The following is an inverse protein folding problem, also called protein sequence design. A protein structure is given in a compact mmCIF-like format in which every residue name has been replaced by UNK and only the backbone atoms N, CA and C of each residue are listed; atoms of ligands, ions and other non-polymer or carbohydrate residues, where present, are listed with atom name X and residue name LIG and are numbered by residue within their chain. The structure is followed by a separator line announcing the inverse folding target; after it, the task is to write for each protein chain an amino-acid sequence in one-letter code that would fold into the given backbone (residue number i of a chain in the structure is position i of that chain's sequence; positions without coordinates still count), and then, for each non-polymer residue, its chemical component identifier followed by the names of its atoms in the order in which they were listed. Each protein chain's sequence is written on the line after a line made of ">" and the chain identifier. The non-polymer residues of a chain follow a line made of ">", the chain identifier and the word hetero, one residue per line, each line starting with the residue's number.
data_IF_137688292395
#
_entry.id   IF_137688292395
#
_cell.length_a   1.000
_cell.length_b   1.000
_cell.length_c   1.000
_cell.angle_alpha   90.00
_cell.angle_beta   90.00
_cell.angle_gamma   90.00
#
_symmetry.space_group_name_H-M   'P 1'
#
loop_
_entity.id
_entity.type
_entity.pdbx_description
1 polymer ?
#
# COMPACT_ATOMS: atom_id res chain seq x y z
N UNK A 1 4.17 12.46 -17.36
CA UNK A 1 4.19 11.44 -16.81
C UNK A 1 4.43 9.93 -17.07
N UNK A 2 5.60 9.64 -16.52
CA UNK A 2 6.48 8.78 -17.14
C UNK A 2 5.56 7.24 -16.87
N UNK A 3 5.56 6.11 -18.01
CA UNK A 3 5.35 5.09 -18.12
C UNK A 3 5.03 4.27 -16.64
N UNK A 4 6.20 3.93 -15.85
CA UNK A 4 6.35 3.43 -14.98
C UNK A 4 5.69 3.91 -13.97
N UNK A 5 5.18 5.52 -13.85
CA UNK A 5 4.50 6.11 -12.73
C UNK A 5 2.74 5.77 -13.31
N UNK A 6 2.72 5.52 -14.69
CA UNK A 6 1.30 4.91 -14.46
C UNK A 6 1.16 3.53 -14.56
N UNK A 7 2.06 2.64 -14.68
CA UNK A 7 2.06 1.08 -14.03
C UNK A 7 1.40 1.27 -12.45
N UNK A 8 2.35 1.88 -11.79
CA UNK A 8 2.28 2.38 -10.47
C UNK A 8 0.98 2.63 -9.86
N UNK A 9 0.38 3.61 -10.61
CA UNK A 9 -0.87 4.23 -10.95
C UNK A 9 -1.90 2.88 -10.73
N UNK A 10 -2.05 2.65 -12.15
CA UNK A 10 -3.01 1.36 -12.85
C UNK A 10 -2.71 0.01 -10.99
N UNK A 11 -1.40 0.07 -10.43
CA UNK A 11 -1.49 -1.22 -9.38
C UNK A 11 -2.41 -0.07 -8.41
N UNK A 12 -2.34 0.98 -7.49
CA UNK A 12 -3.17 1.70 -7.25
C UNK A 12 -4.80 1.83 -7.20
N UNK A 13 -4.80 1.67 -8.39
CA UNK A 13 -6.31 1.64 -8.70
C UNK A 13 -7.05 0.56 -8.19
N UNK A 14 -6.19 -0.71 -8.65
CA UNK A 14 -6.65 -1.78 -8.64
C UNK A 14 -6.90 -2.08 -6.99
N UNK A 15 -5.66 -1.98 -6.12
CA UNK A 15 -5.53 -1.95 -4.71
C UNK A 15 -6.81 -1.09 -3.95
N UNK A 16 -7.27 -0.01 -4.94
CA UNK A 16 -8.68 0.52 -3.99
C UNK A 16 -9.60 -0.44 -4.19
N UNK A 17 -9.67 -0.75 -5.19
CA UNK A 17 -11.15 -1.05 -5.40
C UNK A 17 -10.86 -2.71 -4.61
N UNK A 18 -10.29 -3.39 -4.05
CA UNK A 18 -10.00 -4.32 -2.96
C UNK A 18 -10.11 -3.67 -1.55
N UNK A 19 -9.30 -2.64 -1.18
CA UNK A 19 -9.93 -1.89 -0.37
C UNK A 19 -11.00 -1.53 -0.26
N UNK A 20 -11.93 -0.98 -1.12
CA UNK A 20 -13.36 -0.55 -0.73
C UNK A 20 -14.32 -1.74 -0.53
N UNK A 21 -14.16 -2.75 -0.91
CA UNK A 21 -14.96 -3.87 -0.70
C UNK A 21 -14.50 -4.31 1.35
N UNK A 22 -13.32 -4.15 1.20
CA UNK A 22 -12.59 -4.74 2.59
C UNK A 22 -13.71 -3.40 3.78
N UNK A 23 -13.42 -2.41 2.94
CA UNK A 23 -13.97 -1.37 4.03
C UNK A 23 -15.56 -1.35 4.14
N UNK A 24 -16.60 -1.73 3.24
CA UNK A 24 -17.60 -3.08 3.33
C UNK A 24 -18.24 -3.70 4.23
N UNK A 25 -17.68 -4.83 4.03
CA UNK A 25 -16.78 -6.37 4.80
C UNK A 25 -16.38 -5.55 6.11
N UNK A 26 -15.67 -4.50 6.54
CA UNK A 26 -15.45 -4.20 8.28
C UNK A 26 -16.59 -3.25 8.84
N UNK A 27 -17.36 -2.66 8.01
CA UNK A 27 -18.62 -1.67 8.42
C UNK A 27 -19.67 -2.64 8.71
N UNK A 28 -19.94 -3.69 8.01
CA UNK A 28 -21.09 -5.03 8.23
C UNK A 28 -20.41 -5.72 9.35
N UNK A 29 -19.27 -6.50 10.05
CA UNK A 29 -18.58 -6.84 11.10
C UNK A 29 -18.82 -5.92 11.96
N UNK A 30 -19.25 -4.96 12.66
CA UNK A 30 -18.95 -3.79 13.05
C UNK A 30 -20.69 -3.23 14.09
N UNK A 31 -21.46 -4.22 12.60
CA UNK A 31 -22.84 -3.63 13.49
C UNK A 31 -23.84 -5.26 13.34
N UNK A 32 -23.47 -6.55 13.27
CA UNK A 32 -23.57 -7.63 13.30
C UNK A 32 -23.30 -8.54 13.70
N UNK A 33 -23.84 -9.57 14.32
CA UNK A 33 -23.54 -9.90 15.60
C UNK A 33 -23.27 -11.89 15.17
N UNK A 34 -23.40 -12.01 13.98
CA UNK A 34 -22.84 -13.47 13.80
C UNK A 34 -21.72 -13.14 12.58
N UNK A 35 -20.06 -13.15 12.64
CA UNK A 35 -19.57 -12.46 11.79
C UNK A 35 -18.32 -13.68 11.19
N UNK A 36 -18.61 -14.63 11.79
CA UNK A 36 -17.50 -15.86 11.61
C UNK A 36 -17.13 -16.20 10.00
N UNK A 37 -18.14 -16.46 9.43
CA UNK A 37 -17.61 -16.09 7.83
C UNK A 37 -17.40 -15.12 7.22
N UNK A 38 -17.83 -13.84 7.82
CA UNK A 38 -17.28 -13.07 7.30
C UNK A 38 -15.95 -12.13 8.00
N UNK A 39 -15.31 -12.80 8.79
CA UNK A 39 -13.97 -12.69 9.52
C UNK A 39 -13.20 -13.79 8.28
N UNK A 40 -13.34 -14.68 8.35
CA UNK A 40 -12.40 -15.47 7.29
C UNK A 40 -12.20 -14.92 5.78
N UNK A 41 -13.40 -14.11 5.32
CA UNK A 41 -13.66 -13.49 3.86
C UNK A 41 -12.78 -12.41 4.01
N UNK A 42 -12.57 -11.65 5.39
CA UNK A 42 -12.03 -10.32 5.56
C UNK A 42 -10.30 -11.01 5.75
N UNK A 43 -9.85 -11.78 5.93
CA UNK A 43 -8.55 -12.44 5.76
C UNK A 43 -8.34 -13.00 4.36
N UNK A 44 -8.82 -14.05 4.20
CA UNK A 44 -8.98 -14.34 2.88
C UNK A 44 -8.62 -12.52 1.38
N UNK A 45 -9.45 -11.36 1.65
CA UNK A 45 -9.25 -10.28 1.22
C UNK A 45 -8.00 -9.22 1.39
N UNK A 46 -7.49 -9.85 2.98
CA UNK A 46 -6.18 -9.11 3.41
C UNK A 46 -4.77 -9.74 2.32
N UNK A 47 -4.82 -10.93 2.49
CA UNK A 47 -4.10 -12.01 1.56
C UNK A 47 -4.36 -11.94 -0.05
N UNK A 48 -5.34 -10.81 -0.67
CA UNK A 48 -5.35 -10.77 -1.75
C UNK A 48 -4.45 -9.44 -1.87
N UNK A 49 -4.58 -8.40 -0.85
CA UNK A 49 -3.61 -7.77 -0.71
C UNK A 49 -1.77 -7.78 -0.86
N UNK A 50 -1.67 -8.77 -0.21
CA UNK A 50 -0.86 -8.94 0.08
C UNK A 50 0.17 -9.84 -0.70
N UNK A 51 1.10 -9.92 -1.34
CA UNK A 51 1.95 -10.88 -2.14
C UNK A 51 2.89 -10.10 -3.09
N UNK A 52 3.55 -11.17 -3.70
CA UNK A 52 4.63 -10.75 -5.17
C UNK A 52 4.28 -9.52 -5.20
N UNK A 53 3.24 -9.12 -6.00
CA UNK A 53 2.82 -7.98 -6.83
C UNK A 53 2.99 -6.70 -6.04
N UNK A 54 2.94 -6.69 -4.96
CA UNK A 54 2.50 -6.34 -3.74
C UNK A 54 4.19 -5.74 -3.24
N UNK A 55 4.78 -6.72 -3.19
CA UNK A 55 6.06 -6.15 -2.77
C UNK A 55 6.93 -5.97 -4.22
N UNK A 56 6.52 -6.20 -5.24
CA UNK A 56 7.78 -5.62 -6.14
C UNK A 56 6.85 -4.82 -6.70
N UNK A 57 5.86 -4.22 -6.50
CA UNK A 57 5.32 -2.28 -6.50
C UNK A 57 6.24 -1.20 -5.46
N UNK A 58 6.28 -2.14 -4.11
CA UNK A 58 6.69 -1.13 -3.55
C UNK A 58 7.94 -1.36 -3.97
N UNK A 59 9.16 -2.20 -4.42
CA UNK A 59 10.20 -2.29 -4.39
C UNK A 59 10.61 -0.95 -5.84
N UNK A 60 9.60 -1.70 -6.37
CA UNK A 60 10.04 -0.44 -8.10
C UNK A 60 9.79 0.65 -7.60
N UNK A 61 8.75 1.33 -6.64
CA UNK A 61 8.77 2.79 -5.97
C UNK A 61 10.05 2.96 -5.11
N UNK A 62 10.89 1.93 -4.66
CA UNK A 62 11.96 2.95 -3.31
C UNK A 62 13.11 2.95 -4.82
N UNK A 63 13.23 1.97 -5.88
CA UNK A 63 13.78 2.50 -7.20
C UNK A 63 13.97 3.98 -7.84
N UNK A 64 12.64 4.56 -7.94
CA UNK A 64 12.92 5.51 -8.09
C UNK A 64 12.60 6.74 -7.11
N UNK A 65 12.25 6.03 -5.46
CA UNK A 65 12.60 7.09 -4.84
C UNK A 65 14.09 7.20 -4.51
N UNK A 66 14.59 6.50 -4.28
CA UNK A 66 16.48 6.43 -4.06
C UNK A 66 16.42 7.77 -5.46
N UNK A 67 16.67 6.86 -6.49
CA UNK A 67 16.95 8.39 -7.63
C UNK A 67 16.70 9.42 -7.53
N UNK A 68 15.58 9.39 -6.79
CA UNK A 68 15.02 10.86 -7.01
C UNK A 68 15.51 11.85 -5.40
N UNK A 69 16.01 10.84 -4.53
CA UNK A 69 16.60 11.58 -3.25
C UNK A 69 18.34 11.98 -3.84
N UNK A 70 18.63 11.38 -5.27
CA UNK A 70 20.19 11.81 -5.54
C UNK A 70 19.70 13.13 -6.00
N UNK A 71 19.06 13.57 -6.25
CA UNK A 71 18.55 14.90 -6.91
C UNK A 71 18.63 16.35 -6.15
N UNK A 72 18.63 17.14 -6.56
CA UNK A 72 18.75 19.01 -5.59
C UNK A 72 16.95 19.19 -5.70
N UNK A 73 16.27 17.93 -5.99
CA UNK A 73 14.69 18.23 -6.04
C UNK A 73 14.35 18.87 -4.44
N UNK A 74 13.25 19.54 -4.50
CA UNK A 74 12.84 19.59 -2.35
C UNK A 74 12.12 18.93 -2.18
N UNK A 75 12.59 17.96 -1.15
CA UNK A 75 12.27 16.84 -0.78
C UNK A 75 11.18 16.92 -0.30
N UNK A 76 10.13 16.83 -0.36
CA UNK A 76 8.56 16.80 0.78
C UNK A 76 8.99 15.78 1.70
N UNK A 77 8.83 15.70 3.04
CA UNK A 77 8.92 14.58 4.17
C UNK A 77 8.18 13.89 4.15
N UNK A 78 7.23 13.46 3.22
CA UNK A 78 6.63 12.53 3.42
C UNK A 78 7.38 11.15 2.01
N UNK A 79 8.55 11.60 1.11
CA UNK A 79 8.83 11.10 0.24
C UNK A 79 10.00 10.20 0.85
N UNK A 80 10.43 10.31 2.00
CA UNK A 80 11.64 10.13 3.41
C UNK A 80 10.71 9.38 4.41
N UNK A 81 9.51 9.40 3.83
CA UNK A 81 8.80 8.48 5.18
C UNK A 81 8.01 7.38 4.34
N UNK A 82 8.34 7.08 3.22
CA UNK A 82 7.56 5.95 2.18
C UNK A 82 8.56 4.69 2.45
N UNK A 83 9.37 4.54 2.40
CA UNK A 83 10.06 3.56 2.86
C UNK A 83 9.78 2.59 4.31
N UNK A 84 9.39 3.90 5.50
CA UNK A 84 9.02 3.60 6.67
C UNK A 84 7.56 2.80 6.79
N UNK A 85 6.92 3.74 5.94
CA UNK A 85 5.39 3.08 5.56
C UNK A 85 5.35 2.00 5.16
N UNK A 86 6.40 1.51 3.78
CA UNK A 86 6.59 0.30 3.47
C UNK A 86 6.82 -1.08 4.15
N UNK A 87 8.08 -0.52 5.27
CA UNK A 87 8.30 -1.94 6.34
C UNK A 87 7.28 -1.55 7.00
N UNK A 88 6.69 -0.61 7.60
CA UNK A 88 5.58 -0.98 8.68
C UNK A 88 4.29 -1.74 8.10
N UNK A 89 4.14 -1.73 6.77
CA UNK A 89 2.82 -2.67 6.12
C UNK A 89 3.24 -4.08 5.93
N UNK A 90 4.33 -4.67 5.62
CA UNK A 90 5.14 -5.86 5.87
C UNK A 90 5.29 -6.53 7.44
N UNK A 91 5.35 -5.16 8.12
CA UNK A 91 4.87 -6.24 9.98
C UNK A 91 4.05 -6.33 10.32
N UNK A 92 2.99 -5.10 9.73
CA UNK A 92 1.62 -5.29 9.67
C UNK A 92 0.68 -6.82 8.99
N UNK A 93 1.06 -6.81 8.30
CA UNK A 93 0.51 -7.77 6.96
C UNK A 93 0.47 -9.07 7.85
N UNK A 94 2.30 -9.61 8.42
CA UNK A 94 2.21 -10.68 9.09
C UNK A 94 1.91 -10.44 10.62
N UNK A 95 1.47 -9.81 11.33
CA UNK A 95 0.60 -9.40 12.54
C UNK A 95 -1.03 -9.75 12.17
N UNK A 96 -1.52 -9.75 10.85
CA UNK A 96 -3.01 -9.29 10.79
C UNK A 96 -2.81 -11.15 10.12
N UNK A 97 -2.03 -11.64 9.64
CA UNK A 97 -2.04 -13.13 9.82
C UNK A 97 -2.24 -13.66 10.74
N UNK A 98 -1.49 -13.25 12.09
CA UNK A 98 -2.06 -13.79 13.16
C UNK A 98 -3.17 -13.70 14.32
N UNK A 99 -3.72 -12.70 13.74
CA UNK A 99 -5.24 -12.47 13.82
C UNK A 99 -6.17 -13.44 13.50
N UNK A 100 -6.13 -13.78 12.09
CA UNK A 100 -7.28 -15.19 12.15
C UNK A 100 -7.37 -16.39 12.84
N UNK A 101 -6.16 -16.91 13.74
CA UNK A 101 -6.46 -17.81 14.11
C UNK A 101 -6.49 -17.30 15.64
N UNK A 102 -7.30 -16.18 15.89
CA UNK A 102 -7.56 -15.59 17.43
C UNK A 102 -8.65 -16.01 18.12
N UNK A 103 -8.71 -15.48 19.42
CA UNK A 103 -10.19 -16.05 19.87
C UNK A 103 -10.25 -14.28 20.87
N UNK A 104 -10.27 -13.38 19.78
CA UNK A 104 -10.53 -11.69 19.75
C UNK A 104 -11.87 -11.55 19.63
N UNK A 105 -12.28 -10.82 19.73
CA UNK A 105 -13.85 -10.31 19.48
C UNK A 105 -13.82 -9.94 18.24
N UNK A 106 -14.55 -10.20 17.75
CA UNK A 106 -15.19 -9.99 15.94
C UNK A 106 -14.73 -8.10 15.60
N UNK A 107 -15.08 -7.06 16.20
CA UNK A 107 -15.05 -5.99 16.80
C UNK A 107 -13.49 -5.33 16.48
N UNK A 108 -12.95 -6.15 17.37
CA UNK A 108 -11.22 -5.95 17.84
C UNK A 108 -10.50 -5.69 16.40
N UNK A 109 -10.97 -7.06 16.01
CA UNK A 109 -10.14 -7.72 14.59
C UNK A 109 -10.92 -6.37 13.57
N UNK A 110 -11.69 -6.32 13.43
CA UNK A 110 -12.30 -5.20 12.50
C UNK A 110 -11.40 -4.05 12.98
N UNK A 111 -11.77 -3.21 14.07
CA UNK A 111 -10.69 -1.74 14.24
C UNK A 111 -9.15 -1.89 13.81
N UNK A 112 -8.71 -3.06 14.53
CA UNK A 112 -6.81 -3.36 13.99
C UNK A 112 -7.25 -3.52 12.31
N UNK A 113 -7.79 -4.10 11.34
CA UNK A 113 -7.76 -4.11 10.16
C UNK A 113 -8.41 -2.47 9.62
N UNK A 114 -9.44 -2.03 10.02
CA UNK A 114 -9.91 -0.86 9.57
C UNK A 114 -8.56 0.46 9.95
N UNK A 115 -7.82 0.13 10.84
CA UNK A 115 -6.82 0.91 11.41
C UNK A 115 -5.31 1.06 10.29
N UNK A 116 -5.08 0.02 10.03
CA UNK A 116 -4.33 -0.74 8.83
C UNK A 116 -4.92 -0.30 7.09
N UNK A 117 -5.90 -0.35 7.38
CA UNK A 117 -6.53 0.06 5.81
C UNK A 117 -6.51 1.71 5.80
N UNK A 118 -7.03 2.12 6.30
CA UNK A 118 -6.59 3.95 6.74
C UNK A 118 -5.10 4.14 6.42
N UNK A 119 -4.14 3.37 7.25
CA UNK A 119 -2.61 3.95 6.84
C UNK A 119 -2.28 3.06 5.16
N UNK A 120 -3.03 2.63 4.86
CA UNK A 120 -2.33 2.40 3.07
C UNK A 120 -3.15 2.71 2.62
N UNK A 121 -4.31 3.37 2.68
CA UNK A 121 -5.18 4.96 1.98
C UNK A 121 -4.43 5.99 1.91
N UNK A 122 -3.38 6.42 3.45
CA UNK A 122 -3.09 7.91 3.35
C UNK A 122 -1.80 7.85 2.67
N UNK A 123 -0.67 6.41 2.48
CA UNK A 123 0.29 6.14 2.26
C UNK A 123 -0.08 6.24 0.41
N UNK A 124 -0.90 5.76 -0.03
CA UNK A 124 -1.14 5.38 -1.40
C UNK A 124 -1.51 7.11 -2.05
N UNK A 125 -2.13 7.80 -0.94
CA UNK A 125 -2.70 9.32 -0.88
C UNK A 125 -1.17 10.11 -1.23
N UNK A 126 -0.55 9.81 -0.14
CA UNK A 126 0.76 10.57 -0.39
C UNK A 126 1.69 10.59 -1.64
N UNK A 127 1.99 9.23 -2.11
CA UNK A 127 2.54 8.83 -3.41
C UNK A 127 1.86 9.38 -4.32
N UNK A 128 0.10 9.28 -4.85
CA UNK A 128 0.14 9.94 -6.00
C UNK A 128 -0.09 11.64 -6.02
N UNK A 129 -0.63 12.30 -5.02
CA UNK A 129 -0.41 13.51 -4.68
C UNK A 129 0.90 14.13 -4.51
N UNK A 130 1.97 13.43 -4.05
CA UNK A 130 3.42 14.48 -3.67
C UNK A 130 4.52 13.66 -4.15
N UNK A 131 4.43 12.15 -3.79
CA UNK A 131 5.99 11.38 -4.66
C UNK A 131 5.94 11.34 -6.09
N UNK A 132 5.02 10.79 -6.55
CA UNK A 132 4.96 10.45 -8.00
C UNK A 132 5.09 12.04 -9.25
N UNK A 133 4.06 12.84 -8.90
CA UNK A 133 4.56 14.51 -9.26
C UNK A 133 6.14 14.73 -9.07
N UNK A 134 6.37 14.87 -8.09
CA UNK A 134 8.18 15.10 -7.65
C UNK A 134 8.95 14.41 -8.99
N UNK A 135 8.90 13.15 -8.55
CA UNK A 135 9.41 12.24 -9.58
C UNK A 135 9.34 12.45 -10.67
N UNK A 136 7.78 12.57 -11.25
CA UNK A 136 8.04 13.26 -12.96
C UNK A 136 8.73 14.19 -13.37
N UNK A 137 8.58 14.94 -12.15
CA UNK A 137 9.28 16.88 -12.46
C UNK A 137 10.54 16.71 -12.49
N UNK A 138 11.60 15.90 -11.63
CA UNK A 138 12.98 15.85 -11.17
C UNK A 138 13.63 14.74 -11.73
N UNK A 139 13.20 13.68 -12.00
CA UNK A 139 13.70 12.52 -12.66
C UNK A 139 14.26 12.88 -14.30
N UNK A 140 15.19 12.77 -14.61
CA UNK A 140 15.96 12.77 -15.80
C UNK A 140 15.49 11.85 -16.45
N UNK A 141 15.67 11.81 -18.32
CA UNK A 141 15.84 10.54 -18.81
C UNK A 141 16.13 9.55 -18.86
N UNK A 142 17.86 9.54 -18.24
CA UNK A 142 18.67 9.06 -18.31
C UNK A 142 18.58 8.24 -16.94
N UNK A 143 18.24 8.62 -15.67
CA UNK A 143 17.65 7.99 -14.33
C UNK A 143 16.39 7.27 -14.44
N UNK A 144 15.56 7.74 -15.52
CA UNK A 144 14.39 6.66 -15.86
C UNK A 144 14.78 5.51 -16.52
N UNK A 145 15.85 5.63 -17.46
CA UNK A 145 15.96 4.25 -18.10
C UNK A 145 17.01 3.43 -17.32
N UNK A 146 17.60 3.99 -16.48
CA UNK A 146 18.34 3.23 -15.57
C UNK A 146 16.70 2.58 -14.28
N UNK A 147 16.54 3.25 -13.45
CA UNK A 147 15.40 2.47 -13.59
C UNK A 147 14.95 1.47 -13.53
N UNK A 148 14.39 1.53 -15.34
CA UNK A 148 13.84 1.04 -15.91
C UNK A 148 14.25 -0.86 -16.41
N UNK A 149 15.83 -0.48 -16.54
CA UNK A 149 16.73 -1.90 -16.41
C UNK A 149 16.60 -2.33 -15.07
N UNK A 150 15.52 -1.92 -13.56
CA UNK A 150 15.98 -2.68 -12.23
C UNK A 150 14.72 -3.16 -12.35
N UNK A 151 13.39 -2.61 -13.40
CA UNK A 151 12.08 -2.60 -12.74
C UNK A 151 11.26 -4.36 -13.15
N UNK A 152 10.75 -4.51 -12.05
CA UNK A 152 10.79 -5.98 -12.37
C UNK A 152 8.85 -5.57 -12.61
#
# INVERSE_FOLDING_TARGET
>A
MNVLLKELQAYHHEVAIKITRIKELLRKMKHESDAADDCKRLFKMLEALHGDAERHHHENEELIRLALLTTEAPIHQRVKDIERDHQAFGRIAGQLKTLEDTTLETRVIADTVDDFIKKYFDHMDSEENIFFPLADKWLSDDQWQEITRQWH
#
